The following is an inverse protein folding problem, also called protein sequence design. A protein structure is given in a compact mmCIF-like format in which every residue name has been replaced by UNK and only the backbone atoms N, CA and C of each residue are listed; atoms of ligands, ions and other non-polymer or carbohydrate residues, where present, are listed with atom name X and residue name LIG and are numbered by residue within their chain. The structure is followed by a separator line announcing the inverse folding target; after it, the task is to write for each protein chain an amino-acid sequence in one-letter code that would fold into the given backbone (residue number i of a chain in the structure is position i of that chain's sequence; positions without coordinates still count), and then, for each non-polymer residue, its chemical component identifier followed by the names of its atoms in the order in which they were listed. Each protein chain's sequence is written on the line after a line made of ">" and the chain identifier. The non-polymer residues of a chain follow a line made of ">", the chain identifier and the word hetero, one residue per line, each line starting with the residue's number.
data_IF_688014776463
#
_entry.id   IF_688014776463
#
_cell.length_a   1.000
_cell.length_b   1.000
_cell.length_c   1.000
_cell.angle_alpha   90.00
_cell.angle_beta   90.00
_cell.angle_gamma   90.00
#
_symmetry.space_group_name_H-M   'P 1'
#
loop_
_entity.id
_entity.type
_entity.pdbx_description
1 polymer ?
#
# COMPACT_ATOMS: atom_id res chain seq x y z
N UNK A 1 0.84 -21.29 -1.20
CA UNK A 1 0.42 -20.71 -2.15
C UNK A 1 1.95 -20.55 -2.47
N UNK A 2 2.65 -21.07 -3.89
CA UNK A 2 3.76 -20.64 -5.04
C UNK A 2 3.40 -19.29 -4.54
N UNK A 3 4.24 -18.14 -4.35
CA UNK A 3 3.91 -16.99 -4.45
C UNK A 3 4.68 -16.80 -6.36
N UNK A 4 3.33 -16.54 -6.51
CA UNK A 4 3.71 -16.29 -8.82
C UNK A 4 5.18 -16.03 -8.75
N UNK A 5 5.71 -16.56 -8.91
CA UNK A 5 6.93 -16.24 -10.29
C UNK A 5 6.72 -14.88 -10.96
N UNK A 6 6.88 -13.70 -10.50
CA UNK A 6 6.73 -12.64 -11.06
C UNK A 6 7.50 -12.75 -12.53
N UNK A 7 6.57 -13.05 -13.80
CA UNK A 7 6.64 -13.08 -14.94
C UNK A 7 7.35 -12.18 -15.94
N UNK A 8 7.14 -10.76 -15.02
CA UNK A 8 7.34 -9.80 -16.06
C UNK A 8 8.65 -8.75 -15.31
N UNK A 9 8.79 -7.58 -15.79
CA UNK A 9 9.38 -6.42 -14.89
C UNK A 9 8.88 -5.25 -14.42
N UNK A 10 9.15 -4.63 -13.67
CA UNK A 10 8.17 -3.63 -13.18
C UNK A 10 7.68 -2.62 -14.45
N UNK A 11 8.33 -2.32 -15.32
CA UNK A 11 6.79 -1.53 -15.90
C UNK A 11 6.06 -2.58 -16.60
N UNK A 12 6.18 -4.00 -17.13
CA UNK A 12 4.23 -4.65 -16.68
C UNK A 12 3.89 -4.86 -16.21
N UNK A 13 3.89 -4.88 -15.05
CA UNK A 13 3.35 -4.52 -14.04
C UNK A 13 2.32 -3.38 -13.52
N UNK A 14 3.38 -2.23 -13.85
CA UNK A 14 2.83 -1.11 -14.05
C UNK A 14 1.60 -0.93 -15.24
N UNK A 15 1.79 -1.36 -16.26
CA UNK A 15 0.86 -1.22 -17.47
C UNK A 15 -0.05 -1.99 -17.30
N UNK A 16 -0.04 -3.51 -16.49
CA UNK A 16 -1.47 -4.49 -16.16
C UNK A 16 -2.41 -3.27 -15.16
N UNK A 17 -1.41 -2.59 -14.10
CA UNK A 17 -1.90 -2.10 -13.23
C UNK A 17 -2.50 -0.71 -13.41
N UNK A 18 -2.09 -0.26 -14.36
CA UNK A 18 -3.26 0.99 -15.18
C UNK A 18 -3.99 0.50 -15.66
N UNK A 19 -4.29 -0.87 -16.68
CA UNK A 19 -5.41 -0.68 -17.15
C UNK A 19 -6.80 -1.38 -16.52
N UNK A 20 -5.99 -2.30 -15.76
CA UNK A 20 -7.12 -2.76 -14.23
C UNK A 20 -7.57 -1.45 -13.84
N UNK A 21 -6.57 -0.46 -13.19
CA UNK A 21 -7.43 0.87 -12.43
C UNK A 21 -8.01 1.68 -13.64
N UNK A 22 -7.91 1.56 -15.25
CA UNK A 22 -8.60 2.39 -15.90
C UNK A 22 -10.25 1.74 -16.09
N UNK A 23 -10.33 0.61 -16.02
CA UNK A 23 -11.64 -0.55 -16.39
C UNK A 23 -11.93 0.50 -15.11
N UNK A 24 -11.42 0.64 -14.05
CA UNK A 24 -12.08 0.45 -12.80
C UNK A 24 -12.96 2.01 -12.45
N UNK A 25 -12.92 3.01 -13.56
CA UNK A 25 -13.18 4.08 -13.74
C UNK A 25 -14.93 4.57 -13.96
N UNK A 26 -15.16 5.10 -12.36
CA UNK A 26 -16.97 5.38 -12.73
C UNK A 26 -17.53 6.90 -13.76
N UNK A 27 -18.39 6.72 -13.90
CA UNK A 27 -19.49 8.16 -14.59
C UNK A 27 -19.20 9.12 -14.04
N UNK A 28 -18.66 9.11 -12.67
CA UNK A 28 -18.29 10.72 -12.31
C UNK A 28 -16.69 11.35 -12.25
N UNK A 29 -16.31 10.20 -12.96
CA UNK A 29 -14.41 10.14 -13.27
C UNK A 29 -13.68 9.88 -11.73
N UNK A 30 -14.38 9.26 -10.47
CA UNK A 30 -14.26 8.52 -9.52
C UNK A 30 -13.60 7.21 -9.60
N UNK A 31 -12.94 6.47 -8.68
CA UNK A 31 -12.64 4.73 -9.32
C UNK A 31 -13.67 4.01 -8.04
N UNK A 32 -14.07 2.70 -8.89
CA UNK A 32 -14.29 1.95 -7.45
C UNK A 32 -13.26 0.69 -6.86
N UNK A 33 -13.99 0.49 -5.93
CA UNK A 33 -12.92 -0.14 -5.03
C UNK A 33 -12.89 -1.40 -5.99
N UNK A 34 -13.34 -2.19 -5.94
CA UNK A 34 -13.28 -3.41 -6.39
C UNK A 34 -13.53 -3.33 -7.94
N UNK A 35 -12.86 -4.10 -8.92
CA UNK A 35 -13.61 -4.62 -10.14
C UNK A 35 -14.93 -4.68 -10.46
N UNK A 36 -15.61 -4.43 -10.96
CA UNK A 36 -17.64 -4.33 -11.68
C UNK A 36 -18.20 -3.74 -10.71
N UNK A 37 -17.25 -2.92 -9.37
CA UNK A 37 -18.10 -2.07 -8.34
C UNK A 37 -18.80 -0.67 -8.70
N UNK A 38 -19.64 -0.23 -8.76
CA UNK A 38 -20.12 0.94 -9.13
C UNK A 38 -19.98 2.32 -8.27
N UNK A 39 -19.84 1.37 -6.70
CA UNK A 39 -19.21 2.81 -5.51
C UNK A 39 -18.13 2.81 -5.64
N UNK A 40 -17.45 4.04 -5.16
CA UNK A 40 -16.16 4.92 -4.81
C UNK A 40 -15.91 5.01 -3.67
N UNK A 41 -14.48 5.22 -3.22
CA UNK A 41 -14.30 5.40 -2.16
C UNK A 41 -13.32 6.93 -2.48
N UNK A 42 -13.64 8.19 -1.70
CA UNK A 42 -12.90 9.50 -1.96
C UNK A 42 -11.39 9.09 -2.05
N UNK A 43 -11.22 8.98 -0.59
CA UNK A 43 -9.60 8.72 -0.78
C UNK A 43 -8.77 7.64 -1.34
N UNK A 44 -9.35 6.99 -1.92
CA UNK A 44 -8.66 5.76 -2.53
C UNK A 44 -8.74 6.32 -4.08
N UNK A 45 -9.68 6.87 -4.81
CA UNK A 45 -10.28 7.48 -5.81
C UNK A 45 -8.81 8.58 -5.86
N UNK A 46 -8.35 9.58 -4.82
CA UNK A 46 -7.32 10.70 -5.15
C UNK A 46 -6.24 9.87 -4.58
N UNK A 47 -5.70 8.33 -4.12
CA UNK A 47 -4.92 7.63 -4.08
C UNK A 47 -4.53 7.17 -5.22
N UNK A 48 -5.45 6.57 -6.08
CA UNK A 48 -5.68 6.23 -7.94
C UNK A 48 -4.64 7.33 -8.42
N UNK A 49 -5.64 8.38 -8.16
CA UNK A 49 -5.20 9.68 -8.80
C UNK A 49 -3.70 10.20 -8.91
N UNK A 50 -3.24 10.45 -7.65
CA UNK A 50 -1.86 9.63 -7.39
C UNK A 50 -1.25 9.20 -8.25
N UNK A 51 -1.38 7.86 -8.04
CA UNK A 51 -0.17 7.15 -9.23
C UNK A 51 -0.58 7.12 -10.95
N UNK A 52 -1.77 7.75 -10.92
CA UNK A 52 -1.52 7.97 -12.44
C UNK A 52 -0.91 9.31 -12.97
N UNK A 53 -1.12 10.18 -12.30
CA UNK A 53 -0.09 11.14 -12.34
C UNK A 53 1.37 11.10 -12.34
N UNK A 54 2.10 10.07 -10.97
CA UNK A 54 3.22 10.01 -11.68
C UNK A 54 3.71 8.80 -12.74
N UNK A 55 3.12 7.80 -12.60
CA UNK A 55 2.69 7.24 -13.78
C UNK A 55 3.30 7.96 -15.04
N UNK A 56 2.34 8.35 -15.35
CA UNK A 56 2.10 9.64 -16.75
C UNK A 56 3.72 10.15 -16.87
N UNK A 57 3.87 11.37 -15.81
CA UNK A 57 5.81 11.54 -15.97
C UNK A 57 6.67 10.72 -15.89
N UNK A 58 6.29 9.28 -15.50
CA UNK A 58 7.47 8.41 -15.34
C UNK A 58 7.46 8.25 -16.40
N UNK A 59 6.81 8.67 -18.17
CA UNK A 59 6.46 7.99 -19.31
C UNK A 59 5.81 6.97 -19.34
N UNK A 60 4.48 6.52 -18.18
CA UNK A 60 3.81 5.22 -18.57
C UNK A 60 2.49 5.98 -19.28
N UNK A 61 1.80 5.00 -20.50
CA UNK A 61 0.63 5.27 -21.33
C UNK A 61 -1.02 6.05 -20.44
N UNK A 62 -1.49 6.46 -20.28
CA UNK A 62 -2.19 6.40 -19.25
C UNK A 62 -3.63 6.85 -20.34
N UNK A 63 -4.54 7.05 -20.59
CA UNK A 63 -6.09 7.25 -21.38
C UNK A 63 -6.04 8.65 -21.22
N UNK A 64 -6.14 9.58 -21.89
CA UNK A 64 -6.52 10.81 -22.01
C UNK A 64 -8.01 10.97 -21.39
N UNK A 65 -8.67 9.88 -22.48
CA UNK A 65 -10.25 10.35 -21.43
C UNK A 65 -10.43 9.66 -20.00
N UNK A 66 -9.25 8.71 -19.25
CA UNK A 66 -9.25 8.44 -17.83
C UNK A 66 -8.72 9.64 -17.41
N UNK A 67 -7.92 10.50 -17.71
CA UNK A 67 -7.23 10.91 -16.88
C UNK A 67 -7.92 12.34 -16.87
N UNK A 68 -8.31 12.77 -18.02
CA UNK A 68 -9.47 14.09 -17.90
C UNK A 68 -10.40 14.41 -16.99
N UNK A 69 -11.37 12.80 -17.15
CA UNK A 69 -12.66 12.87 -16.13
C UNK A 69 -11.93 12.63 -14.52
N UNK A 70 -10.66 11.91 -14.33
CA UNK A 70 -10.45 11.93 -13.04
C UNK A 70 -9.94 13.26 -12.50
N UNK A 71 -8.95 14.28 -13.44
CA UNK A 71 -8.82 15.47 -12.93
C UNK A 71 -9.82 16.26 -12.99
N UNK A 72 -10.94 16.12 -13.48
CA UNK A 72 -12.09 16.83 -13.08
C UNK A 72 -12.85 16.53 -11.80
N UNK A 73 -12.86 15.17 -11.29
CA UNK A 73 -13.38 14.64 -10.23
C UNK A 73 -12.75 15.41 -9.41
N UNK A 74 -11.22 15.35 -8.98
CA UNK A 74 -10.41 16.04 -8.49
C UNK A 74 -10.93 17.18 -7.74
N UNK A 75 -10.67 18.22 -8.89
CA UNK A 75 -11.63 19.85 -8.98
C UNK A 75 -13.00 19.75 -8.40
N UNK A 76 -13.45 18.68 -8.21
CA UNK A 76 -15.28 18.81 -7.76
C UNK A 76 -14.77 18.66 -6.62
N UNK A 77 -14.15 17.79 -6.29
CA UNK A 77 -13.77 17.50 -4.53
C UNK A 77 -13.01 18.62 -3.80
N UNK A 78 -11.78 18.95 -4.12
CA UNK A 78 -11.59 20.30 -3.91
C UNK A 78 -12.48 21.21 -3.25
N UNK A 79 -13.02 21.78 -3.81
CA UNK A 79 -13.97 22.64 -4.08
C UNK A 79 -15.25 22.81 -3.06
N UNK A 80 -15.77 21.41 -2.98
CA UNK A 80 -17.13 20.98 -2.46
C UNK A 80 -17.13 21.44 -0.93
N UNK A 81 -18.06 21.83 -0.32
CA UNK A 81 -18.10 22.23 1.20
C UNK A 81 -18.25 21.12 2.12
N UNK A 82 -17.19 21.16 2.71
CA UNK A 82 -17.52 19.75 4.08
C UNK A 82 -17.05 19.86 5.53
N UNK A 83 -17.28 19.42 6.14
CA UNK A 83 -16.82 19.92 7.22
C UNK A 83 -16.34 18.18 8.44
N UNK A 84 -16.25 17.22 7.72
CA UNK A 84 -16.16 16.13 7.87
C UNK A 84 -14.60 15.86 7.85
N UNK A 85 -13.69 15.82 9.02
CA UNK A 85 -12.37 15.71 8.60
C UNK A 85 -11.75 14.60 7.81
N UNK A 86 -12.40 13.23 7.45
CA UNK A 86 -11.59 12.44 6.47
C UNK A 86 -11.76 12.83 5.27
N UNK A 87 -12.94 13.57 4.55
CA UNK A 87 -13.15 13.62 3.72
C UNK A 87 -11.99 15.43 3.74
N UNK A 88 -12.14 16.18 4.57
CA UNK A 88 -11.29 17.28 4.25
C UNK A 88 -9.54 17.05 4.47
N UNK A 89 -8.83 15.65 4.62
CA UNK A 89 -7.81 15.13 3.99
C UNK A 89 -7.44 14.95 3.26
N UNK A 90 -8.92 14.21 2.12
CA UNK A 90 -8.68 13.88 0.72
C UNK A 90 -9.12 14.96 -0.40
N UNK A 91 -9.53 15.91 0.35
CA UNK A 91 -9.55 17.56 -1.08
C UNK A 91 -8.19 17.84 -0.67
N UNK A 92 -7.59 18.12 0.64
CA UNK A 92 -6.13 18.38 0.28
C UNK A 92 -5.11 17.68 -0.58
N UNK A 93 -5.36 16.57 -0.27
CA UNK A 93 -4.39 15.78 -0.54
C UNK A 93 -4.83 15.21 -2.40
N UNK A 94 -6.58 15.71 -2.57
CA UNK A 94 -6.40 16.13 -4.53
C UNK A 94 -6.32 17.81 -4.61
N UNK A 95 -5.49 18.56 -4.50
CA UNK A 95 -5.23 19.94 -4.12
C UNK A 95 -3.52 19.50 -4.64
N UNK A 96 -3.49 18.56 -3.79
CA UNK A 96 -1.35 18.24 -4.13
C UNK A 96 -1.23 17.35 -5.39
N UNK A 97 -1.87 16.42 -5.66
CA UNK A 97 -1.89 15.94 -7.15
C UNK A 97 -2.67 16.94 -8.26
N UNK A 98 -3.44 17.85 -7.89
CA UNK A 98 -3.72 18.60 -9.02
C UNK A 98 -2.40 19.58 -8.94
N UNK A 99 -1.74 19.86 -8.13
CA UNK A 99 -0.54 20.80 -8.07
C UNK A 99 0.50 20.19 -9.07
N UNK A 100 0.79 18.29 -8.91
CA UNK A 100 1.76 17.90 -9.65
C UNK A 100 1.75 17.83 -10.48
N UNK A 101 0.32 17.57 -11.76
CA UNK A 101 0.06 17.44 -12.95
C UNK A 101 0.27 19.09 -13.18
N UNK A 102 0.63 20.22 -12.68
CA UNK A 102 0.56 21.64 -13.63
C UNK A 102 -0.93 22.13 -13.68
N UNK A 103 -2.08 21.89 -13.17
CA UNK A 103 -3.22 22.06 -12.79
C UNK A 103 -4.03 22.82 -11.38
N UNK A 104 -3.06 23.75 -11.03
CA UNK A 104 -3.37 23.31 -9.44
C UNK A 104 -4.95 24.63 -8.88
N UNK A 105 -5.51 24.49 -8.01
CA UNK A 105 -6.35 24.98 -7.93
C UNK A 105 -6.19 26.54 -6.66
N UNK A 106 -5.54 27.26 -7.24
CA UNK A 106 -4.70 28.49 -6.11
C UNK A 106 -5.93 28.95 -5.40
N UNK A 107 -6.81 29.09 -5.90
CA UNK A 107 -8.23 29.73 -5.14
C UNK A 107 -8.20 28.75 -3.63
N UNK A 108 -8.70 27.66 -4.00
CA UNK A 108 -8.60 27.19 -2.78
C UNK A 108 -7.67 26.30 -2.24
N UNK A 109 -6.58 26.53 -2.40
CA UNK A 109 -5.00 26.72 -1.89
C UNK A 109 -4.74 27.38 -0.73
N UNK A 110 -5.60 28.59 -1.64
CA UNK A 110 -5.27 30.03 -0.66
C UNK A 110 -6.17 30.29 0.23
N UNK A 111 -7.47 29.58 0.28
CA UNK A 111 -8.69 29.42 1.25
C UNK A 111 -7.75 28.22 2.49
N UNK A 112 -7.61 27.07 2.00
CA UNK A 112 -6.79 26.25 3.10
C UNK A 112 -5.65 26.76 3.68
N UNK A 113 -4.58 27.25 3.13
CA UNK A 113 -3.46 28.64 3.75
C UNK A 113 -4.02 29.25 4.89
N UNK A 114 -4.88 29.66 4.67
CA UNK A 114 -5.53 30.65 5.71
C UNK A 114 -6.01 29.84 7.14
N UNK A 115 -6.79 28.73 6.89
CA UNK A 115 -7.16 28.04 7.61
C UNK A 115 -6.51 26.90 8.18
N UNK A 116 -5.36 26.61 7.65
CA UNK A 116 -4.31 25.41 7.87
C UNK A 116 -3.82 25.21 9.29
N UNK A 117 -3.40 26.23 10.49
CA UNK A 117 -2.85 26.09 11.12
C UNK A 117 -3.44 25.73 12.38
N UNK A 118 -4.86 25.65 12.81
CA UNK A 118 -5.47 25.13 13.58
C UNK A 118 -6.39 24.22 12.80
N UNK A 119 -6.88 23.47 11.79
CA UNK A 119 -7.93 22.88 11.76
C UNK A 119 -7.60 21.48 10.73
N UNK A 120 -6.59 21.17 10.12
CA UNK A 120 -5.81 20.79 9.54
C UNK A 120 -4.56 19.33 10.44
N UNK A 121 -4.18 18.35 10.18
CA UNK A 121 -3.46 17.61 10.35
C UNK A 121 -2.20 17.69 9.64
N UNK A 122 -1.01 17.46 10.64
CA UNK A 122 0.29 17.78 9.57
C UNK A 122 0.45 17.21 8.78
N UNK A 123 0.18 15.91 8.24
CA UNK A 123 0.34 15.57 6.80
C UNK A 123 -0.51 15.67 6.16
N UNK A 124 -1.93 16.74 6.16
CA UNK A 124 -2.70 17.34 5.00
C UNK A 124 -1.51 18.90 4.86
N UNK A 125 -1.38 19.56 6.48
CA UNK A 125 -0.05 20.83 6.15
C UNK A 125 0.82 20.06 4.92
N UNK A 126 1.48 19.14 4.83
CA UNK A 126 2.81 18.90 4.33
C UNK A 126 2.15 18.60 3.31
N UNK A 127 1.12 17.70 2.27
CA UNK A 127 0.59 18.34 1.47
C UNK A 127 0.09 19.58 1.11
N UNK A 128 -0.74 20.25 1.32
CA UNK A 128 -0.63 21.66 0.51
C UNK A 128 0.45 22.72 0.22
N UNK A 129 1.86 21.95 1.44
CA UNK A 129 2.98 22.86 1.25
C UNK A 129 3.57 22.03 -0.17
N UNK A 130 3.11 20.92 -0.15
CA UNK A 130 3.81 19.97 -1.24
C UNK A 130 2.70 20.69 -2.31
N UNK A 131 1.85 21.31 -2.64
CA UNK A 131 0.93 21.87 -3.47
C UNK A 131 1.26 23.02 -3.95
N UNK A 132 1.67 23.80 -3.06
CA UNK A 132 2.65 25.22 -3.58
C UNK A 132 3.83 24.86 -4.11
N UNK A 133 4.40 23.83 -3.51
CA UNK A 133 5.84 23.62 -4.00
C UNK A 133 5.61 23.37 -5.38
N UNK A 134 4.80 22.35 -6.09
CA UNK A 134 4.88 22.32 -7.05
C UNK A 134 3.95 23.16 -8.44
N UNK A 135 3.09 24.23 -7.28
CA UNK A 135 3.13 25.39 -8.67
C UNK A 135 4.60 26.80 -9.00
N UNK A 136 5.69 26.41 -8.14
CA UNK A 136 6.94 27.40 -8.07
C UNK A 136 7.05 27.95 -6.77
N UNK A 137 6.03 28.09 -6.08
CA UNK A 137 5.94 29.09 -4.83
C UNK A 137 6.71 28.73 -3.81
N UNK A 138 7.99 28.35 -3.74
CA UNK A 138 8.58 27.67 -2.64
C UNK A 138 8.72 28.35 -0.93
N UNK A 139 8.57 29.49 -1.05
CA UNK A 139 8.66 30.46 0.16
C UNK A 139 7.20 30.42 1.08
N UNK A 140 6.43 30.09 -0.13
CA UNK A 140 5.01 29.64 0.63
C UNK A 140 4.82 27.84 1.36
N UNK A 141 5.47 27.15 0.40
CA UNK A 141 5.70 26.09 0.46
C UNK A 141 6.03 25.44 1.96
N UNK A 142 7.26 26.65 2.43
CA UNK A 142 8.02 26.30 3.31
C UNK A 142 7.48 26.91 4.68
N UNK A 143 6.86 27.85 4.57
CA UNK A 143 6.32 28.42 5.49
C UNK A 143 5.06 28.00 5.93
N UNK A 144 4.88 26.91 4.91
CA UNK A 144 3.20 25.82 5.41
C UNK A 144 3.39 25.03 6.19
N UNK A 145 4.76 24.06 5.61
CA UNK A 145 5.36 22.91 6.49
C UNK A 145 4.89 22.71 7.86
N UNK A 146 4.45 22.03 8.63
CA UNK A 146 4.33 21.53 10.33
C UNK A 146 5.76 21.81 10.73
N UNK A 147 5.20 22.58 11.96
CA UNK A 147 6.62 22.68 12.99
C UNK A 147 7.28 21.63 13.49
N UNK A 148 6.34 20.35 13.67
CA UNK A 148 6.21 19.32 14.36
C UNK A 148 6.15 18.21 13.49
N UNK A 149 7.12 17.36 13.01
CA UNK A 149 6.92 16.25 12.01
C UNK A 149 7.04 15.21 12.93
N UNK A 150 7.09 14.94 14.07
CA UNK A 150 6.32 14.05 14.74
C UNK A 150 5.14 13.68 15.27
N UNK A 151 4.41 13.09 14.62
CA UNK A 151 2.99 12.64 14.26
C UNK A 151 2.88 11.71 16.05
N UNK A 152 1.80 11.66 16.61
CA UNK A 152 1.70 11.13 17.59
C UNK A 152 1.12 9.27 17.51
N UNK A 153 1.34 8.61 18.27
CA UNK A 153 1.20 7.03 18.07
C UNK A 153 -0.31 6.63 18.14
N UNK A 154 -1.21 6.75 17.04
CA UNK A 154 -2.39 6.27 16.72
C UNK A 154 -2.52 5.00 16.33
N UNK A 155 -3.63 4.09 16.36
CA UNK A 155 -3.86 3.09 16.22
C UNK A 155 -4.66 3.15 14.71
N UNK A 156 -4.21 2.28 13.68
CA UNK A 156 -4.53 2.10 12.46
C UNK A 156 -6.05 2.30 12.21
N UNK A 157 -6.53 2.63 11.09
CA UNK A 157 -7.91 3.30 11.13
C UNK A 157 -7.85 1.92 10.11
N UNK A 158 -9.29 0.83 9.77
CA UNK A 158 -9.64 0.13 9.14
C UNK A 158 -10.67 0.63 8.06
N UNK A 159 -11.17 1.96 8.43
CA UNK A 159 -12.53 2.43 7.66
C UNK A 159 -11.27 3.94 7.75
N UNK A 160 -12.80 5.12 6.96
CA UNK A 160 -12.32 6.22 6.90
C UNK A 160 -11.63 6.61 5.93
N UNK A 161 -10.20 7.39 5.90
CA UNK A 161 -9.01 7.08 4.89
C UNK A 161 -7.83 6.38 5.43
N UNK A 162 -8.14 5.18 5.82
CA UNK A 162 -7.07 4.11 6.15
C UNK A 162 -6.24 4.85 6.88
N UNK A 163 -6.39 5.53 8.11
CA UNK A 163 -5.28 6.66 8.41
C UNK A 163 -3.93 5.94 9.03
N UNK A 164 -2.59 6.56 9.31
CA UNK A 164 -1.86 5.36 10.07
C UNK A 164 -1.01 6.54 10.67
N UNK A 165 -0.21 6.74 12.02
CA UNK A 165 0.87 7.55 12.31
C UNK A 165 2.21 7.07 11.23
N UNK A 166 2.07 5.57 11.14
CA UNK A 166 3.58 5.50 9.47
C UNK A 166 3.40 6.34 8.35
N UNK A 167 1.83 6.00 7.87
CA UNK A 167 1.16 6.52 6.65
C UNK A 167 1.88 7.83 6.39
N UNK A 168 1.46 9.05 8.01
CA UNK A 168 1.31 9.94 8.48
C UNK A 168 2.90 10.79 8.05
N UNK A 169 3.55 9.71 8.70
CA UNK A 169 5.20 9.89 8.74
C UNK A 169 5.61 9.95 7.50
N UNK A 170 5.44 9.02 6.15
CA UNK A 170 5.76 8.15 5.23
C UNK A 170 5.16 9.75 4.06
N UNK A 171 4.03 9.96 3.98
CA UNK A 171 3.37 11.21 3.76
C UNK A 171 4.31 12.40 3.75
N UNK A 172 4.67 12.64 5.02
CA UNK A 172 5.47 14.39 5.49
C UNK A 172 6.77 13.59 4.69
N UNK A 173 7.46 12.47 5.01
CA UNK A 173 8.92 12.37 4.94
C UNK A 173 8.93 12.20 2.97
N UNK A 174 7.84 12.10 1.69
CA UNK A 174 7.84 12.34 0.69
C UNK A 174 7.39 13.83 0.46
N UNK A 175 7.12 14.94 1.24
CA UNK A 175 6.98 15.98 1.02
C UNK A 175 7.99 16.79 1.55
N UNK A 176 8.91 16.04 2.51
CA UNK A 176 9.93 16.96 2.99
C UNK A 176 11.25 16.54 1.79
N UNK A 177 11.21 15.17 1.28
CA UNK A 177 12.30 15.36 0.24
C UNK A 177 12.30 16.04 -0.50
N UNK A 178 11.39 16.50 -1.18
CA UNK A 178 10.74 17.50 -2.25
C UNK A 178 10.80 18.94 -1.92
N UNK A 179 10.59 19.53 -0.60
CA UNK A 179 10.51 20.91 0.03
C UNK A 179 11.47 21.35 0.29
N UNK A 180 12.29 20.22 1.34
CA UNK A 180 13.19 20.80 2.44
C UNK A 180 14.02 19.21 2.48
N UNK A 181 14.76 18.72 1.70
CA UNK A 181 15.38 17.68 2.28
C UNK A 181 16.56 17.63 3.11
N UNK A 182 16.84 18.85 3.44
CA UNK A 182 17.60 18.97 4.31
C UNK A 182 17.43 19.62 5.74
N UNK A 183 16.07 19.53 5.96
CA UNK A 183 15.11 19.50 7.49
C UNK A 183 15.57 18.20 8.32
N UNK A 184 16.42 18.29 9.45
CA UNK A 184 16.13 17.92 10.87
C UNK A 184 15.12 16.39 10.98
N UNK A 185 14.05 16.98 10.59
CA UNK A 185 12.91 15.91 10.85
C UNK A 185 13.15 14.62 9.33
N UNK A 186 13.81 15.09 8.48
CA UNK A 186 13.92 13.91 7.77
C UNK A 186 14.85 12.83 8.00
N UNK A 187 15.75 12.73 9.04
CA UNK A 187 16.50 11.39 9.45
C UNK A 187 15.59 11.01 10.66
N UNK A 188 14.58 11.76 11.56
CA UNK A 188 13.70 11.48 12.47
C UNK A 188 12.46 10.17 11.61
N UNK A 189 11.98 11.22 10.32
CA UNK A 189 11.31 10.20 9.93
C UNK A 189 11.79 8.56 8.92
N UNK A 190 12.85 8.78 8.37
CA UNK A 190 13.56 7.89 7.98
C UNK A 190 13.76 6.63 8.97
N UNK A 191 14.38 6.80 10.34
CA UNK A 191 14.07 6.34 11.74
C UNK A 191 12.68 5.72 11.62
N UNK A 192 11.99 6.28 12.02
CA UNK A 192 10.73 6.08 12.67
C UNK A 192 10.06 4.99 11.38
N UNK A 193 9.92 5.43 10.04
CA UNK A 193 9.50 4.39 9.13
C UNK A 193 10.44 3.33 8.69
N UNK A 194 11.99 2.77 9.22
CA UNK A 194 12.72 1.82 8.89
C UNK A 194 12.37 1.02 10.30
N UNK A 195 12.64 1.34 11.74
CA UNK A 195 12.22 0.45 12.67
C UNK A 195 10.80 0.13 12.78
N UNK A 196 9.47 0.71 11.74
CA UNK A 196 8.47 0.04 11.93
C UNK A 196 8.14 -0.92 11.16
N UNK A 197 9.17 -1.53 10.25
CA UNK A 197 9.35 -2.52 9.00
C UNK A 197 9.46 -3.63 10.00
N UNK A 198 8.54 -4.22 9.31
CA UNK A 198 8.50 -6.58 9.55
C UNK A 198 8.66 -7.18 8.53
N UNK A 199 10.04 -7.90 8.36
CA UNK A 199 10.45 -8.36 7.28
C UNK A 199 10.19 -7.64 5.88
N UNK A 200 10.75 -6.18 6.02
CA UNK A 200 10.67 -5.51 4.67
C UNK A 200 9.31 -4.58 4.85
N UNK A 201 8.00 -4.88 5.36
CA UNK A 201 7.32 -4.52 4.85
C UNK A 201 6.43 -3.56 6.68
N UNK A 202 5.36 -3.05 6.45
CA UNK A 202 4.41 -2.09 7.30
C UNK A 202 3.47 -2.21 7.35
N UNK A 203 2.57 -3.81 7.14
CA UNK A 203 1.30 -3.93 7.47
C UNK A 203 0.20 -4.14 6.38
N UNK A 204 0.26 -3.21 6.02
CA UNK A 204 -1.02 -2.64 4.62
C UNK A 204 -0.30 -2.34 3.72
N UNK A 205 -0.71 -2.70 2.50
CA UNK A 205 -0.27 -2.04 0.89
C UNK A 205 -0.45 -0.60 1.04
N UNK A 206 -0.91 0.07 1.17
CA UNK A 206 -0.63 1.95 2.02
C UNK A 206 0.16 2.34 2.24
N UNK A 207 0.27 1.80 3.39
CA UNK A 207 1.51 1.91 4.25
C UNK A 207 2.87 1.92 3.34
N UNK A 208 3.21 0.48 2.86
CA UNK A 208 3.75 0.00 2.22
C UNK A 208 4.28 0.81 0.67
N UNK A 209 3.18 0.98 0.26
CA UNK A 209 3.16 2.41 -0.52
C UNK A 209 3.54 3.62 -0.40
N UNK A 210 3.20 4.45 0.27
CA UNK A 210 3.89 5.64 0.73
C UNK A 210 5.06 5.60 1.25
N UNK A 211 5.33 4.83 2.14
CA UNK A 211 6.88 4.25 2.76
C UNK A 211 8.03 4.17 1.51
N UNK A 212 7.83 3.48 0.40
CA UNK A 212 8.36 2.97 -0.90
C UNK A 212 8.84 4.34 -1.37
N UNK A 213 7.68 5.02 -1.20
CA UNK A 213 7.80 6.47 -2.46
C UNK A 213 8.42 7.28 -1.77
N UNK A 214 8.60 7.40 -0.33
CA UNK A 214 8.99 8.67 0.53
C UNK A 214 10.60 8.25 1.12
N UNK A 215 10.81 6.98 0.74
CA UNK A 215 11.97 6.34 1.07
C UNK A 215 13.12 6.53 0.18
N UNK A 216 12.54 6.49 -1.34
CA UNK A 216 12.73 6.02 -2.58
C UNK A 216 13.26 7.29 -2.89
N UNK A 217 12.62 8.52 -2.72
CA UNK A 217 12.67 9.97 -2.98
C UNK A 217 14.19 10.17 -2.52
N UNK A 218 13.81 9.97 -0.86
CA UNK A 218 15.55 9.97 -0.09
C UNK A 218 16.90 9.57 -0.81
N UNK A 219 16.48 8.15 -1.11
CA UNK A 219 17.71 7.40 -1.41
C UNK A 219 17.93 7.81 -3.26
N UNK A 220 17.39 8.37 -4.02
CA UNK A 220 17.45 9.21 -4.85
C UNK A 220 18.22 10.07 -5.11
N UNK A 221 18.16 11.20 -4.40
CA UNK A 221 18.78 12.25 -4.08
C UNK A 221 20.24 11.85 -3.28
N UNK A 222 20.54 10.54 -2.99
CA UNK A 222 21.91 10.08 -2.53
C UNK A 222 22.74 9.60 -3.05
N UNK A 223 24.13 10.33 -3.71
CA UNK A 223 24.81 10.13 -4.45
C UNK A 223 25.49 8.31 -4.45
N UNK A 224 25.17 7.22 -5.56
CA UNK A 224 25.80 6.41 -5.72
C UNK A 224 27.51 6.17 -5.22
N UNK A 225 27.72 5.88 -3.98
CA UNK A 225 29.30 5.60 -3.64
C UNK A 225 30.00 4.68 -4.04
N UNK A 226 31.43 4.71 -4.70
CA UNK A 226 32.04 3.53 -5.59
C UNK A 226 32.50 2.91 -4.58
N UNK A 227 31.81 0.95 -4.32
CA UNK A 227 32.45 0.47 -3.39
C UNK A 227 32.49 -1.11 -4.62
N UNK A 228 33.19 -1.77 -3.98
CA UNK A 228 33.77 -3.42 -4.20
C UNK A 228 32.87 -4.37 -2.88
N UNK A 229 32.38 -5.33 -3.72
CA UNK A 229 31.72 -6.22 -2.44
C UNK A 229 32.38 -7.80 -2.77
N UNK A 230 32.34 -8.43 -1.52
CA UNK A 230 32.60 -10.17 -1.46
C UNK A 230 31.64 -10.71 -0.47
N UNK A 231 31.26 -11.48 -0.79
CA UNK A 231 30.42 -13.05 -0.12
C UNK A 231 30.76 -13.78 -0.01
N UNK A 232 30.53 -13.98 1.31
CA UNK A 232 31.58 -15.10 1.99
C UNK A 232 30.12 -16.01 2.80
N UNK A 233 30.31 -17.19 2.29
CA UNK A 233 29.41 -18.51 3.29
C UNK A 233 30.72 -19.71 4.23
N UNK A 234 30.80 -19.13 5.60
CA UNK A 234 32.09 -19.81 6.47
C UNK A 234 33.78 -18.52 6.07
N UNK A 235 33.97 -19.48 5.37
CA UNK A 235 35.26 -19.13 5.04
C UNK A 235 35.25 -19.21 3.19
N UNK A 236 34.16 -19.53 2.64
CA UNK A 236 34.40 -20.25 1.16
C UNK A 236 34.07 -18.85 0.86
N UNK A 237 34.47 -17.97 -0.05
CA UNK A 237 34.37 -16.67 -1.25
C UNK A 237 33.17 -17.61 -2.22
N UNK A 238 31.86 -17.01 -2.34
CA UNK A 238 31.21 -17.64 -3.05
C UNK A 238 30.97 -16.74 -4.24
N UNK A 239 31.25 -15.00 -4.36
CA UNK A 239 30.70 -14.23 -4.77
C UNK A 239 31.61 -12.80 -4.67
N UNK A 240 31.60 -12.34 -5.79
CA UNK A 240 32.22 -10.45 -5.89
C UNK A 240 30.62 -9.93 -6.62
N UNK A 241 30.57 -8.75 -5.98
CA UNK A 241 30.03 -7.61 -6.42
C UNK A 241 30.65 -6.64 -6.42
N UNK A 242 29.84 -5.34 -6.94
CA UNK A 242 30.29 -3.93 -7.17
C UNK A 242 29.39 -2.96 -7.55
N UNK A 243 29.08 -1.25 -6.73
CA UNK A 243 28.54 -0.31 -7.50
C UNK A 243 27.29 -0.41 -8.76
N UNK A 244 28.22 -1.31 -9.49
CA UNK A 244 27.39 -0.54 -10.90
C UNK A 244 26.18 -1.40 -11.00
N UNK A 245 25.55 -2.16 -10.72
CA UNK A 245 24.78 -3.33 -10.39
C UNK A 245 24.06 -4.09 -9.42
N UNK A 246 22.73 -3.90 -9.59
CA UNK A 246 21.76 -4.75 -8.69
C UNK A 246 22.59 -6.22 -8.58
N UNK A 247 23.27 -6.57 -7.72
CA UNK A 247 23.56 -8.06 -7.15
C UNK A 247 22.65 -9.11 -6.52
N UNK A 248 22.27 -10.20 -7.14
CA UNK A 248 21.63 -11.28 -6.84
C UNK A 248 22.08 -12.68 -6.76
N UNK A 249 22.35 -12.90 -5.68
CA UNK A 249 22.44 -13.84 -4.92
C UNK A 249 21.78 -15.45 -4.38
N UNK A 250 21.46 -16.35 -5.88
CA UNK A 250 20.49 -17.48 -5.36
C UNK A 250 21.50 -18.94 -4.86
N UNK A 251 21.57 -19.07 -3.78
CA UNK A 251 22.06 -19.99 -3.11
C UNK A 251 21.35 -21.06 -2.39
N UNK A 252 20.99 -22.51 -2.31
CA UNK A 252 20.06 -22.91 -1.25
C UNK A 252 21.02 -22.59 -0.13
N UNK A 253 22.24 -22.62 0.68
CA UNK A 253 23.54 -22.74 1.57
C UNK A 253 23.36 -21.35 1.89
N UNK A 254 22.81 -20.15 1.67
CA UNK A 254 22.69 -18.88 2.57
C UNK A 254 21.58 -18.90 3.65
N UNK A 255 20.57 -20.38 3.61
CA UNK A 255 19.25 -20.45 4.56
C UNK A 255 19.96 -21.10 5.83
N UNK A 256 21.21 -21.46 6.12
CA UNK A 256 21.77 -22.30 7.37
C UNK A 256 23.02 -21.53 7.38
N UNK A 257 23.71 -20.97 6.57
CA UNK A 257 25.20 -20.82 6.71
C UNK A 257 25.65 -19.17 7.06
N UNK A 258 26.61 -18.55 7.98
CA UNK A 258 26.94 -17.72 8.28
C UNK A 258 27.48 -16.99 7.03
N UNK A 259 26.37 -16.34 6.72
CA UNK A 259 26.79 -14.86 5.75
C UNK A 259 27.39 -14.04 6.26
N UNK A 260 28.85 -13.66 5.27
CA UNK A 260 29.57 -12.20 5.62
C UNK A 260 29.64 -11.60 4.32
N UNK A 261 29.40 -10.20 4.53
CA UNK A 261 29.50 -9.00 3.30
C UNK A 261 31.06 -8.52 3.54
N UNK A 262 31.98 -8.35 2.85
CA UNK A 262 32.57 -7.18 2.98
C UNK A 262 32.54 -6.09 2.17
N UNK A 263 32.64 -4.94 2.25
CA UNK A 263 32.61 -3.92 1.64
C UNK A 263 34.06 -3.13 1.50
N UNK A 264 34.51 -2.93 0.64
CA UNK A 264 35.82 -1.86 0.45
C UNK A 264 35.13 -0.54 -0.90
N UNK A 265 35.38 0.68 -0.34
CA UNK A 265 35.39 1.76 -1.07
C UNK A 265 34.48 3.01 -0.53
N UNK A 266 33.56 4.06 -1.14
CA UNK A 266 33.39 5.21 -0.57
C UNK A 266 31.35 4.74 -1.12
N UNK A 267 30.79 4.83 -0.05
CA UNK A 267 29.26 4.26 0.03
C UNK A 267 28.77 3.82 0.80
N UNK A 268 27.67 3.41 0.38
CA UNK A 268 26.07 2.68 1.21
C UNK A 268 25.83 1.83 0.24
N UNK A 269 26.51 0.46 0.83
CA UNK A 269 25.97 -1.24 0.36
C UNK A 269 24.65 -0.88 1.34
N UNK A 270 23.32 -1.56 0.38
CA UNK A 270 22.12 -2.06 1.03
C UNK A 270 21.95 -3.28 1.19
N UNK A 271 22.05 -4.08 1.96
CA UNK A 271 21.48 -5.78 1.61
C UNK A 271 20.45 -6.21 2.40
N UNK A 272 19.84 -7.59 1.67
CA UNK A 272 19.19 -7.88 2.30
C UNK A 272 19.02 -9.36 1.68
N UNK A 273 18.58 -10.14 3.22
CA UNK A 273 18.41 -11.93 2.84
C UNK A 273 16.86 -12.16 3.00
N UNK A 274 16.75 -12.80 2.11
CA UNK A 274 15.21 -13.67 2.31
C UNK A 274 15.71 -14.58 2.22
N UNK A 275 14.61 -15.71 3.18
CA UNK A 275 14.68 -17.04 2.88
C UNK A 275 13.05 -17.54 2.84
N UNK A 276 12.66 -18.58 2.66
CA UNK A 276 11.50 -18.87 2.37
C UNK A 276 11.33 -20.62 2.58
N UNK A 277 10.54 -21.04 2.92
CA UNK A 277 10.15 -22.30 2.81
C UNK A 277 8.68 -22.74 3.66
N UNK A 278 8.19 -24.03 3.65
CA UNK A 278 7.39 -24.48 3.83
C UNK A 278 7.63 -24.86 5.60
N UNK A 279 6.69 -24.61 6.27
CA UNK A 279 6.73 -25.00 7.83
C UNK A 279 6.53 -26.44 7.62
N UNK A 280 7.26 -27.40 8.35
CA UNK A 280 7.03 -28.58 8.46
C UNK A 280 5.97 -28.74 9.81
N UNK A 281 5.95 -28.14 10.66
CA UNK A 281 5.03 -27.81 11.95
C UNK A 281 3.72 -28.01 11.32
N UNK A 282 2.65 -28.40 11.67
CA UNK A 282 0.83 -28.50 11.99
C UNK A 282 0.47 -28.55 12.84
N UNK A 283 0.99 -28.04 13.71
CA UNK A 283 0.39 -27.32 15.31
C UNK A 283 0.86 -25.72 14.40
N UNK A 284 0.01 -25.28 14.28
CA UNK A 284 -0.09 -23.58 14.27
C UNK A 284 -1.12 -23.69 15.08
N UNK A 285 -0.93 -22.80 16.10
CA UNK A 285 -2.05 -22.33 17.37
C UNK A 285 -2.89 -21.08 16.37
N UNK A 286 -4.11 -21.34 16.88
CA UNK A 286 -5.25 -20.27 16.38
C UNK A 286 -4.83 -19.13 17.46
N UNK A 287 -4.97 -17.71 16.36
CA UNK A 287 -4.54 -16.71 16.90
C UNK A 287 -5.83 -15.47 16.31
N UNK A 288 -6.62 -14.74 17.41
CA UNK A 288 -7.46 -13.70 17.05
C UNK A 288 -6.72 -12.24 17.74
N UNK A 289 -6.77 -11.69 16.61
CA UNK A 289 -6.66 -9.81 16.88
C UNK A 289 -7.91 -8.90 16.20
N UNK A 290 -8.29 -8.66 17.20
CA UNK A 290 -9.77 -8.02 17.12
C UNK A 290 -11.09 -8.48 16.13
N UNK A 291 -10.77 -9.67 15.87
CA UNK A 291 -11.24 -10.49 14.99
C UNK A 291 -11.36 -11.75 15.40
N UNK A 292 -12.34 -12.15 15.20
CA UNK A 292 -12.15 -14.11 15.81
C UNK A 292 -12.93 -14.11 14.05
N UNK A 293 -12.42 -15.29 13.48
CA UNK A 293 -12.90 -15.93 12.42
C UNK A 293 -13.01 -17.77 12.77
N UNK A 294 -14.22 -18.25 12.62
CA UNK A 294 -14.03 -19.72 12.89
C UNK A 294 -14.90 -20.56 11.54
N UNK A 295 -14.50 -21.38 11.10
CA UNK A 295 -15.24 -22.24 9.84
C UNK A 295 -15.45 -23.94 10.74
N UNK A 296 -16.54 -24.10 10.20
CA UNK A 296 -17.29 -25.19 10.04
C UNK A 296 -17.58 -25.84 9.04
N UNK A 297 -17.61 -27.51 8.85
CA UNK A 297 -18.24 -27.85 7.28
C UNK A 297 -19.70 -28.21 7.98
N UNK A 298 -20.91 -28.25 7.27
CA UNK A 298 -21.93 -28.76 7.30
C UNK A 298 -22.40 -29.68 6.48
N UNK A 299 -23.07 -30.70 6.14
CA UNK A 299 -23.88 -31.41 5.41
C UNK A 299 -24.88 -30.93 4.74
N UNK A 300 -25.15 -31.19 3.32
CA UNK A 300 -26.42 -30.76 2.80
C UNK A 300 -27.45 -30.15 3.34
N UNK A 301 -27.89 -31.23 4.45
CA UNK A 301 -28.78 -30.69 5.44
C UNK A 301 -28.83 -29.92 7.03
N UNK A 302 -27.67 -29.12 6.75
CA UNK A 302 -26.72 -28.38 7.71
C UNK A 302 -26.53 -29.09 9.11
N UNK A 303 -26.22 -30.26 9.27
CA UNK A 303 -25.54 -30.60 10.24
C UNK A 303 -24.41 -30.72 10.14
N UNK A 304 -23.32 -30.87 11.40
CA UNK A 304 -22.10 -31.23 11.47
C UNK A 304 -21.43 -32.00 11.00
N UNK A 305 -20.58 -32.36 9.80
CA UNK A 305 -19.89 -33.32 9.28
C UNK A 305 -18.79 -33.77 10.04
N UNK A 306 -18.55 -34.66 9.68
CA UNK A 306 -17.81 -35.38 9.95
C UNK A 306 -16.38 -35.68 9.03
N UNK A 307 -15.69 -34.67 9.11
CA UNK A 307 -14.34 -34.06 7.86
C UNK A 307 -13.21 -35.43 7.53
N UNK A 308 -13.26 -36.47 8.32
CA UNK A 308 -12.50 -37.79 8.19
C UNK A 308 -13.39 -38.81 7.69
N UNK A 309 -14.63 -38.68 6.90
CA UNK A 309 -15.67 -39.50 6.61
C UNK A 309 -16.47 -38.90 5.14
N UNK A 310 -16.06 -37.81 4.30
CA UNK A 310 -15.97 -37.19 3.34
C UNK A 310 -16.18 -38.46 2.06
N UNK A 311 -17.01 -38.21 1.28
CA UNK A 311 -17.34 -39.03 -0.06
C UNK A 311 -16.63 -38.32 -1.04
N UNK A 312 -16.59 -38.77 -2.30
CA UNK A 312 -16.16 -38.35 -3.71
C UNK A 312 -18.02 -37.83 -3.58
N UNK A 313 -18.19 -36.72 -4.13
CA UNK A 313 -19.76 -36.33 -4.31
C UNK A 313 -20.56 -35.74 -3.56
N UNK A 314 -20.30 -35.61 -2.52
CA UNK A 314 -20.33 -35.08 -1.58
C UNK A 314 -20.62 -33.57 -1.71
N UNK A 315 -21.95 -33.27 -1.26
CA UNK A 315 -22.09 -31.29 -0.82
C UNK A 315 -22.11 -30.65 0.70
N UNK A 316 -20.78 -30.47 0.39
CA UNK A 316 -20.39 -30.00 1.64
C UNK A 316 -20.31 -28.09 2.14
N UNK A 317 -20.92 -27.94 3.35
CA UNK A 317 -21.36 -26.62 3.16
C UNK A 317 -20.20 -25.85 3.90
N UNK A 318 -19.44 -24.95 3.54
CA UNK A 318 -18.20 -24.44 5.02
C UNK A 318 -19.28 -23.21 5.27
N UNK A 319 -18.95 -23.42 6.64
CA UNK A 319 -19.71 -21.99 7.23
C UNK A 319 -18.79 -20.99 7.92
N UNK A 320 -18.85 -20.04 7.17
CA UNK A 320 -17.56 -19.00 8.05
C UNK A 320 -18.40 -18.07 8.96
N UNK A 321 -18.14 -18.22 10.42
CA UNK A 321 -18.72 -17.10 11.48
C UNK A 321 -17.58 -16.31 11.56
N UNK A 322 -17.84 -14.84 11.55
CA UNK A 322 -16.92 -13.70 12.12
C UNK A 322 -17.55 -12.93 13.29
N UNK A 323 -16.92 -12.82 14.39
CA UNK A 323 -16.92 -12.21 15.60
C UNK A 323 -15.87 -10.91 15.66
N UNK A 324 -16.43 -9.69 15.28
CA UNK A 324 -15.70 -8.28 15.74
C UNK A 324 -15.18 -8.69 17.48
N UNK A 325 -13.69 -8.14 17.77
CA UNK A 325 -13.38 -7.86 19.07
C UNK A 325 -13.09 -6.58 19.36
N UNK A 326 -13.67 -5.78 18.44
CA UNK A 326 -13.70 -4.45 18.88
C UNK A 326 -14.59 -3.58 17.85
N UNK A 327 -14.56 -2.06 18.15
CA UNK A 327 -15.56 -1.22 17.46
C UNK A 327 -15.17 -0.94 16.26
N UNK A 328 -16.47 -0.86 15.65
CA UNK A 328 -16.23 0.12 14.08
C UNK A 328 -14.77 -1.19 13.15
N UNK A 329 -14.94 -2.11 12.86
CA UNK A 329 -14.31 -3.27 12.13
C UNK A 329 -15.09 -2.64 10.44
N UNK A 330 -14.05 -2.27 9.40
CA UNK A 330 -14.35 -1.99 8.06
C UNK A 330 -13.31 -2.65 7.06
N UNK A 331 -13.87 -2.48 6.16
CA UNK A 331 -12.44 -3.24 4.63
C UNK A 331 -12.41 -4.79 5.38
N UNK A 332 -13.10 -5.70 5.77
CA UNK A 332 -13.18 -7.10 6.19
C UNK A 332 -12.31 -7.64 4.67
N UNK A 333 -11.33 -8.20 4.57
CA UNK A 333 -11.29 -9.45 3.57
C UNK A 333 -10.88 -11.05 4.12
N UNK A 334 -11.23 -11.52 3.83
CA UNK A 334 -11.55 -12.97 4.51
C UNK A 334 -11.19 -13.82 3.23
N UNK A 335 -9.92 -14.83 3.83
CA UNK A 335 -9.23 -15.82 2.91
C UNK A 335 -9.58 -16.64 3.29
N UNK A 336 -10.17 -17.89 2.45
CA UNK A 336 -10.59 -19.15 3.34
C UNK A 336 -9.69 -20.04 1.92
N UNK A 337 -8.38 -20.63 2.47
CA UNK A 337 -7.87 -21.57 1.44
C UNK A 337 -8.49 -23.15 1.71
N UNK A 338 -8.91 -23.58 0.66
CA UNK A 338 -9.83 -24.95 0.04
C UNK A 338 -8.35 -25.84 0.39
N UNK A 339 -8.93 -27.15 1.15
CA UNK A 339 -8.64 -28.40 0.82
C UNK A 339 -8.21 -28.61 -0.30
N UNK A 340 -7.46 -29.62 -1.21
CA UNK A 340 -7.26 -29.88 -2.14
C UNK A 340 -7.90 -30.95 -3.07
N UNK A 341 -9.61 -31.21 -2.30
CA UNK A 341 -10.30 -31.94 -2.37
C UNK A 341 -11.90 -31.71 -2.43
N UNK A 342 -11.74 -30.54 -2.19
CA UNK A 342 -12.71 -29.88 -2.15
C UNK A 342 -12.63 -28.67 -3.17
N UNK A 343 -14.11 -28.21 -4.39
CA UNK A 343 -13.98 -27.93 -5.05
C UNK A 343 -15.57 -26.83 -4.71
N UNK A 344 -15.11 -25.33 -5.22
CA UNK A 344 -15.95 -24.62 -5.16
C UNK A 344 -17.31 -25.01 -5.94
N UNK A 345 -18.79 -24.92 -5.41
CA UNK A 345 -19.68 -25.32 -6.23
C UNK A 345 -20.30 -23.24 -6.24
N UNK A 346 -20.32 -23.28 -7.97
CA UNK A 346 -20.53 -21.74 -8.06
C UNK A 346 -22.03 -21.45 -8.14
N UNK A 347 -22.60 -20.56 -6.90
CA UNK A 347 -23.96 -20.72 -6.85
C UNK A 347 -24.65 -20.25 -7.90
N UNK A 348 -24.17 -19.67 -8.73
CA UNK A 348 -24.77 -18.73 -9.99
C UNK A 348 -25.38 -19.27 -11.17
N UNK A 349 -24.89 -20.70 -11.33
CA UNK A 349 -25.22 -21.55 -12.20
C UNK A 349 -26.44 -22.13 -11.66
N UNK A 350 -27.67 -22.10 -12.81
CA UNK A 350 -29.07 -22.98 -12.65
C UNK A 350 -28.91 -24.27 -12.24
N UNK A 351 -27.81 -24.73 -12.83
CA UNK A 351 -28.15 -26.32 -12.67
C UNK A 351 -27.89 -26.91 -11.52
N UNK A 352 -27.72 -26.23 -10.34
CA UNK A 352 -27.02 -27.03 -9.10
C UNK A 352 -28.19 -27.86 -8.34
N UNK A 353 -27.41 -28.15 -7.06
CA UNK A 353 -28.06 -29.28 -6.34
C UNK A 353 -28.47 -27.89 -5.24
N UNK A 354 -29.90 -27.73 -5.15
CA UNK A 354 -30.40 -26.37 -4.12
C UNK A 354 -30.11 -27.05 -3.10
N UNK A 355 -29.26 -26.38 -2.39
CA UNK A 355 -29.86 -26.42 -0.33
C UNK A 355 -30.76 -25.36 -0.06
N UNK A 356 -31.97 -26.50 1.08
CA UNK A 356 -32.97 -25.12 0.86
C UNK A 356 -32.80 -23.76 1.95
N UNK A 357 -32.33 -24.52 3.03
CA UNK A 357 -31.85 -23.43 4.18
C UNK A 357 -30.73 -22.57 4.22
N UNK A 358 -30.70 -22.66 3.20
CA UNK A 358 -29.06 -21.50 2.69
C UNK A 358 -30.09 -20.40 1.96
N UNK A 359 -30.76 -19.89 1.50
CA UNK A 359 -31.91 -18.76 0.96
C UNK A 359 -32.24 -17.79 1.72
#
# INVERSE_FOLDING_TARGET
>A
MEGGAFKGNADYYISEGIEKIEAMQLRDGSFAYWPGGNSSHEWSSVYTAHFLVEARKAGHSVSDRVYNRMLSYLKTIARSSESNVYRLQSKIYALYVLSLNGTPDLSTMAYWKRYAPENISSYSRAHLAAAYFYTGDRITARAILPESFAVADFSRESGGNFNSSLRSDAIMLSVLADVEPQNPSVYKLVNRITQAAKGGRWGTTQENAFALLALGKILKEKGEGEYQGEVYLGKEKIADFDSTEDFILNDPRLADGKVTVKLAGDGECYYYLKASGLLKRTDVPEHNTGLQVTREYLDRHGKALDVNNIKQGDLIVARITIKPQQKELHNIGIVDLLPAGLEIENPRLESRAGIPWLT
#
